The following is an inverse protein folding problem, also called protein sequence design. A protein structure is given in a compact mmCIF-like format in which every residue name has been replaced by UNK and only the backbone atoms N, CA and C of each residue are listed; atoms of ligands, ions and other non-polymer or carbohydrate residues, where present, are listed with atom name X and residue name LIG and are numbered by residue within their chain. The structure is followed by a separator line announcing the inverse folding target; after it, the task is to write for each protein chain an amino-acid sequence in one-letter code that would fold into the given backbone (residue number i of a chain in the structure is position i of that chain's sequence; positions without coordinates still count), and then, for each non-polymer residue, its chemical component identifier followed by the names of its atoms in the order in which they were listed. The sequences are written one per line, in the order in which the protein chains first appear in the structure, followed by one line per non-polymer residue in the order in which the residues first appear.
data_IF_619985342951
#
_entry.id   IF_619985342951
#
_cell.length_a   1.000
_cell.length_b   1.000
_cell.length_c   1.000
_cell.angle_alpha   90.00
_cell.angle_beta   90.00
_cell.angle_gamma   90.00
#
_symmetry.space_group_name_H-M   'P 1'
#
loop_
_entity.id
_entity.type
_entity.pdbx_description
1 polymer ?
#
# COMPACT_ATOMS: atom_id res chain seq x y z
N UNK A 1 13.47 1.77 13.59
CA UNK A 1 13.90 0.96 12.31
C UNK A 1 13.94 -0.80 12.95
N UNK A 2 13.19 -1.56 12.56
CA UNK A 2 13.43 -2.90 13.31
C UNK A 2 14.26 -3.97 12.22
N UNK A 3 15.10 -4.54 12.19
CA UNK A 3 15.84 -6.06 11.36
C UNK A 3 15.70 -6.98 11.79
N UNK A 4 15.50 -7.66 10.50
CA UNK A 4 14.81 -9.03 11.16
C UNK A 4 15.74 -9.98 10.11
N UNK A 5 16.68 -11.29 10.61
CA UNK A 5 17.27 -11.98 10.14
C UNK A 5 16.83 -13.60 10.02
N UNK A 6 16.55 -14.25 9.32
CA UNK A 6 16.19 -15.19 8.94
C UNK A 6 14.69 -15.51 9.66
N UNK A 7 14.01 -14.35 9.00
CA UNK A 7 12.82 -14.58 9.49
C UNK A 7 11.72 -15.58 8.53
N UNK A 8 10.69 -16.11 9.56
CA UNK A 8 9.64 -16.68 8.37
C UNK A 8 8.80 -16.14 8.41
N UNK A 9 8.36 -15.59 7.00
CA UNK A 9 7.28 -14.96 6.34
C UNK A 9 5.91 -15.97 6.56
N UNK A 10 5.49 -16.83 7.41
CA UNK A 10 3.80 -17.22 7.84
C UNK A 10 3.18 -16.07 7.96
N UNK A 11 3.60 -15.17 9.14
CA UNK A 11 2.77 -13.94 9.22
C UNK A 11 2.62 -12.75 8.43
N UNK A 12 3.61 -12.91 7.45
CA UNK A 12 3.36 -11.85 6.23
C UNK A 12 2.78 -11.72 5.38
N UNK A 13 2.84 -13.09 5.13
CA UNK A 13 1.30 -13.27 4.01
C UNK A 13 0.26 -13.68 4.22
N UNK A 14 -0.62 -14.09 3.41
CA UNK A 14 -2.03 -14.02 3.30
C UNK A 14 -2.91 -15.46 3.36
N UNK A 15 -1.56 -16.50 2.49
CA UNK A 15 -1.93 -17.45 2.13
C UNK A 15 -1.17 -18.50 3.38
N UNK A 16 -0.49 -17.76 4.52
CA UNK A 16 -0.01 -18.51 5.66
C UNK A 16 1.18 -19.80 5.13
N UNK A 17 1.60 -19.24 3.90
CA UNK A 17 3.25 -20.14 3.51
C UNK A 17 4.36 -19.84 4.12
N UNK A 18 4.87 -20.95 4.43
CA UNK A 18 6.26 -20.82 5.07
C UNK A 18 7.13 -20.72 4.64
N UNK A 19 8.37 -19.19 5.08
CA UNK A 19 9.22 -19.10 3.84
C UNK A 19 10.01 -18.31 4.40
N UNK A 20 11.54 -18.39 4.23
CA UNK A 20 12.31 -17.96 5.03
C UNK A 20 13.17 -16.49 4.30
N UNK A 21 12.95 -15.19 4.97
CA UNK A 21 13.84 -14.35 4.04
C UNK A 21 15.20 -14.37 5.21
N UNK A 22 16.25 -13.95 4.51
CA UNK A 22 17.55 -14.06 4.84
C UNK A 22 17.27 -12.97 5.76
N UNK A 23 17.08 -11.75 5.37
CA UNK A 23 16.92 -10.31 5.88
C UNK A 23 15.64 -9.50 5.44
N UNK A 24 14.91 -8.91 6.41
CA UNK A 24 14.04 -8.02 6.00
C UNK A 24 14.26 -6.53 6.87
N UNK A 25 14.09 -5.94 6.47
CA UNK A 25 13.99 -4.39 7.09
C UNK A 25 12.45 -3.81 7.67
N UNK A 26 11.72 -3.28 8.12
CA UNK A 26 10.60 -2.75 8.73
C UNK A 26 10.82 -1.20 9.15
N UNK A 27 10.70 -0.04 8.45
CA UNK A 27 11.17 1.00 9.04
C UNK A 27 9.80 2.07 9.66
N UNK A 28 9.94 2.59 10.34
CA UNK A 28 8.79 3.25 11.23
C UNK A 28 7.97 4.48 11.18
N UNK A 29 9.15 4.78 10.00
CA UNK A 29 9.01 6.32 9.07
C UNK A 29 9.62 6.80 8.00
N UNK A 30 9.54 7.81 6.70
CA UNK A 30 9.89 7.85 6.21
C UNK A 30 11.22 8.16 6.38
N UNK A 31 12.51 8.85 6.99
CA UNK A 31 13.68 8.76 6.75
C UNK A 31 14.13 7.22 7.28
N UNK A 32 14.12 6.40 7.46
CA UNK A 32 14.26 4.90 8.03
C UNK A 32 14.08 4.48 6.85
N UNK A 33 13.15 4.42 5.94
CA UNK A 33 12.74 4.11 4.77
C UNK A 33 14.15 5.16 3.86
N UNK A 34 14.20 5.52 3.73
CA UNK A 34 15.17 6.48 3.21
C UNK A 34 16.47 5.94 3.52
N UNK A 35 16.60 6.13 4.44
CA UNK A 35 17.83 5.66 4.90
C UNK A 35 18.23 3.79 4.23
N UNK A 36 17.30 2.68 4.64
CA UNK A 36 17.28 1.31 4.06
C UNK A 36 17.68 1.19 2.81
N UNK A 37 17.09 2.46 1.91
CA UNK A 37 17.25 2.46 0.30
C UNK A 37 18.59 2.97 0.02
N UNK A 38 19.29 4.04 0.63
CA UNK A 38 20.36 4.55 0.53
C UNK A 38 21.48 3.39 0.79
N UNK A 39 21.48 2.61 2.04
CA UNK A 39 22.35 1.58 1.87
C UNK A 39 22.20 1.08 1.00
N UNK A 40 20.96 -0.18 0.51
CA UNK A 40 20.43 -0.83 -0.50
C UNK A 40 21.44 -0.26 -2.04
N UNK A 41 21.25 1.20 -2.14
CA UNK A 41 21.91 1.55 -3.62
C UNK A 41 23.09 1.84 -3.59
N UNK A 42 23.91 1.90 -2.37
CA UNK A 42 25.37 1.98 -1.88
C UNK A 42 25.93 0.64 -2.50
N UNK A 43 25.47 -0.44 -2.10
CA UNK A 43 25.51 -1.52 -1.92
C UNK A 43 25.49 -2.22 -3.13
N UNK A 44 24.83 -1.81 -4.44
CA UNK A 44 24.50 -2.45 -5.17
C UNK A 44 23.86 -3.64 -5.10
N UNK A 45 22.56 -3.56 -4.23
CA UNK A 45 21.45 -4.91 -3.62
C UNK A 45 20.81 -4.56 -4.04
N UNK A 46 19.69 -5.45 -4.62
CA UNK A 46 18.05 -5.64 -5.06
C UNK A 46 17.45 -5.98 -4.18
N UNK A 47 15.98 -5.61 -3.76
CA UNK A 47 15.48 -5.75 -2.84
C UNK A 47 13.89 -5.96 -3.52
N UNK A 48 13.23 -6.65 -2.03
CA UNK A 48 11.44 -6.58 -2.56
C UNK A 48 10.91 -5.75 -1.95
N UNK A 49 9.85 -5.25 -2.00
CA UNK A 49 8.86 -4.63 -1.42
C UNK A 49 7.83 -5.44 -0.83
N UNK A 50 7.47 -5.32 0.30
CA UNK A 50 6.37 -6.46 0.75
C UNK A 50 5.64 -5.43 1.55
N UNK A 51 4.00 -4.86 1.16
CA UNK A 51 2.91 -4.56 2.21
C UNK A 51 2.46 -5.67 2.82
N UNK A 52 1.09 -5.64 2.50
CA UNK A 52 0.28 -6.65 3.45
C UNK A 52 0.51 -8.36 2.79
N UNK A 53 0.97 -8.21 1.90
CA UNK A 53 2.20 -9.84 1.54
C UNK A 53 0.18 -10.69 0.95
N UNK A 54 -0.93 -9.97 0.38
CA UNK A 54 -2.12 -10.78 -0.61
C UNK A 54 -2.06 -10.66 -1.73
N UNK A 55 -0.82 -10.71 -2.35
CA UNK A 55 -0.56 -10.83 -4.02
C UNK A 55 0.59 -11.42 -4.26
N UNK A 56 0.65 -11.94 -3.70
CA UNK A 56 2.52 -12.67 -3.61
C UNK A 56 2.48 -13.99 -3.42
N UNK A 57 3.33 -15.15 -3.76
CA UNK A 57 3.24 -15.79 -3.34
C UNK A 57 5.13 -16.32 -3.49
N UNK A 58 5.81 -16.85 -2.00
CA UNK A 58 7.02 -16.81 -1.50
C UNK A 58 7.16 -18.32 -1.71
N UNK A 59 8.74 -18.57 -2.61
CA UNK A 59 9.74 -19.84 -2.82
C UNK A 59 10.08 -19.84 -1.08
N UNK A 60 10.77 -21.29 -0.96
CA UNK A 60 11.13 -21.35 0.35
C UNK A 60 11.86 -20.58 1.38
N UNK A 61 12.83 -20.31 0.37
CA UNK A 61 14.12 -18.90 0.74
C UNK A 61 14.11 -18.10 -0.30
N UNK A 62 14.11 -16.66 0.86
CA UNK A 62 14.28 -15.25 -0.54
C UNK A 62 15.49 -14.54 0.22
N UNK A 63 17.10 -14.69 -0.52
CA UNK A 63 17.82 -14.18 -0.28
C UNK A 63 17.98 -12.72 -0.50
N UNK A 64 17.04 -11.99 -1.33
CA UNK A 64 16.84 -10.57 -1.26
C UNK A 64 16.69 -10.15 -0.20
N UNK A 65 17.06 -8.92 0.22
CA UNK A 65 16.63 -8.29 1.12
C UNK A 65 15.02 -7.84 0.99
N UNK A 66 14.09 -7.73 1.98
CA UNK A 66 12.72 -7.72 2.07
C UNK A 66 12.39 -6.41 2.70
N UNK A 67 11.87 -5.07 2.07
CA UNK A 67 11.45 -3.68 2.69
C UNK A 67 9.91 -4.14 3.11
N UNK A 68 9.80 -4.20 4.56
CA UNK A 68 8.22 -4.35 5.08
C UNK A 68 7.68 -3.21 5.59
N UNK A 69 6.63 -2.81 4.69
CA UNK A 69 5.60 -1.19 4.65
C UNK A 69 4.80 -1.36 5.32
N UNK A 70 4.45 -2.01 6.57
CA UNK A 70 3.16 -2.37 7.27
C UNK A 70 3.18 -1.10 8.21
N UNK A 71 4.57 -0.36 8.85
CA UNK A 71 4.83 -0.07 10.31
C UNK A 71 4.73 1.52 9.83
N UNK A 72 5.33 2.27 8.31
CA UNK A 72 5.69 3.27 8.42
C UNK A 72 5.04 4.58 8.16
N UNK A 73 3.93 4.22 7.55
CA UNK A 73 2.46 5.18 7.59
C UNK A 73 0.98 4.63 8.06
N UNK A 74 0.34 4.96 9.10
CA UNK A 74 -0.98 4.46 9.51
C UNK A 74 -1.58 5.38 9.73
N UNK A 75 -1.31 6.99 9.23
CA UNK A 75 -2.13 7.80 9.80
C UNK A 75 -3.23 8.03 8.95
N UNK A 76 -4.30 8.60 9.26
CA UNK A 76 -6.16 8.83 8.64
C UNK A 76 -5.81 10.00 8.85
N UNK A 77 -6.43 11.52 7.69
CA UNK A 77 -7.00 12.73 8.32
C UNK A 77 -8.14 12.68 7.17
N UNK A 78 -9.38 13.18 7.48
CA UNK A 78 -10.53 13.37 7.18
C UNK A 78 -10.90 14.58 7.39
N UNK A 79 -11.48 15.63 5.56
CA UNK A 79 -11.77 16.37 5.60
C UNK A 79 -13.08 16.52 5.68
N UNK A 80 -13.99 17.85 5.97
CA UNK A 80 -15.87 17.93 6.37
C UNK A 80 -15.96 17.33 4.84
N UNK A 81 -15.43 17.94 3.79
CA UNK A 81 -15.87 17.60 2.43
C UNK A 81 -15.59 16.27 1.59
N UNK A 82 -15.44 15.26 2.79
CA UNK A 82 -15.17 14.06 1.98
C UNK A 82 -14.11 13.92 1.62
N UNK A 83 -12.94 14.50 1.60
CA UNK A 83 -11.50 14.34 1.59
C UNK A 83 -10.85 13.67 2.73
N UNK A 84 -10.29 12.60 2.25
CA UNK A 84 -9.49 11.51 3.16
C UNK A 84 -7.94 11.55 2.73
N UNK A 85 -7.04 12.17 3.64
CA UNK A 85 -5.41 11.65 3.11
C UNK A 85 -5.39 10.75 4.29
N UNK A 86 -4.79 9.30 3.55
CA UNK A 86 -4.70 7.63 3.91
C UNK A 86 -3.14 6.85 3.86
N UNK A 87 -2.26 7.08 4.93
CA UNK A 87 -1.22 6.74 4.83
C UNK A 87 -1.50 4.91 4.24
N UNK A 88 0.03 4.38 3.64
CA UNK A 88 0.01 3.80 2.66
C UNK A 88 -0.30 2.22 3.57
N UNK A 89 0.12 2.55 4.84
CA UNK A 89 0.45 0.96 5.78
C UNK A 89 -1.00 0.63 6.45
N UNK A 90 -2.05 1.81 6.06
CA UNK A 90 -3.31 1.56 6.89
C UNK A 90 -4.02 0.40 5.93
N UNK A 91 -4.70 -0.36 6.79
CA UNK A 91 -5.67 -1.40 6.26
C UNK A 91 -6.43 -1.07 5.49
N UNK A 92 -7.07 -1.59 4.38
CA UNK A 92 -8.55 -1.33 3.64
C UNK A 92 -9.46 -1.54 4.55
N UNK A 93 -9.23 -2.99 5.70
CA UNK A 93 -10.79 -2.70 6.76
C UNK A 93 -10.45 -1.82 7.32
N UNK A 94 -9.73 -1.43 7.99
CA UNK A 94 -9.46 -0.07 9.09
C UNK A 94 -9.86 1.12 8.45
N UNK A 95 -9.65 1.19 7.34
CA UNK A 95 -10.35 2.49 6.41
C UNK A 95 -11.41 2.52 6.00
N UNK A 96 -11.94 1.59 5.74
CA UNK A 96 -13.40 1.11 5.84
C UNK A 96 -14.45 1.17 7.25
N UNK A 97 -13.76 0.84 8.14
CA UNK A 97 -14.53 1.08 9.81
C UNK A 97 -14.47 2.79 9.48
N UNK A 98 -13.27 3.34 9.71
CA UNK A 98 -13.22 5.04 9.66
C UNK A 98 -14.36 5.40 8.96
N UNK A 99 -14.14 4.68 7.13
CA UNK A 99 -15.50 5.31 6.61
C UNK A 99 -16.83 5.34 6.95
N UNK A 100 -17.18 4.57 7.20
CA UNK A 100 -18.53 4.39 8.09
C UNK A 100 -18.55 5.71 8.91
N UNK A 101 -17.86 5.73 9.97
CA UNK A 101 -17.77 6.78 11.21
C UNK A 101 -18.05 8.28 10.90
N UNK A 102 -17.34 8.44 9.44
CA UNK A 102 -17.68 9.59 8.94
C UNK A 102 -19.05 9.77 7.58
N UNK A 103 -19.29 8.90 7.54
CA UNK A 103 -20.61 8.77 6.48
C UNK A 103 -20.21 8.48 5.10
N UNK A 104 -19.15 7.89 4.73
CA UNK A 104 -18.50 7.70 3.33
C UNK A 104 -18.35 6.84 2.97
N UNK A 105 -18.60 6.58 1.41
CA UNK A 105 -18.76 5.46 1.18
C UNK A 105 -18.16 5.41 -0.43
N UNK A 106 -18.02 4.34 -1.18
CA UNK A 106 -17.53 4.21 -2.63
C UNK A 106 -16.42 2.71 -2.72
N UNK A 107 -15.66 2.37 -1.61
CA UNK A 107 -14.76 1.05 -1.87
C UNK A 107 -15.39 0.18 -1.36
N UNK A 108 -16.50 -0.04 -0.62
CA UNK A 108 -17.18 -1.19 0.44
C UNK A 108 -16.58 -2.80 -0.61
N UNK A 109 -16.85 -2.47 -1.61
CA UNK A 109 -16.59 -4.19 -2.82
C UNK A 109 -14.80 -4.17 -2.28
N UNK A 110 -14.34 -3.38 -1.63
CA UNK A 110 -13.05 -4.14 -0.85
C UNK A 110 -13.01 -4.66 0.66
N UNK A 111 -14.16 -4.72 1.03
CA UNK A 111 -13.91 -5.41 2.45
C UNK A 111 -13.22 -6.16 2.70
N UNK A 112 -13.82 -7.37 1.29
CA UNK A 112 -12.79 -8.89 1.62
C UNK A 112 -11.62 -8.88 1.10
N UNK A 113 -10.66 -7.67 0.59
CA UNK A 113 -9.78 -7.63 -0.01
C UNK A 113 -8.59 -7.33 1.42
N UNK A 114 -7.78 -8.46 1.45
CA UNK A 114 -6.57 -8.31 2.66
C UNK A 114 -5.13 -7.66 2.26
N UNK A 115 -5.74 -6.09 1.64
CA UNK A 115 -4.48 -4.77 1.72
C UNK A 115 -4.40 -4.32 2.40
N UNK A 116 -3.42 -3.49 2.39
CA UNK A 116 -3.01 -1.69 2.54
C UNK A 116 -3.58 -0.95 1.56
N UNK A 117 -3.62 0.46 1.75
CA UNK A 117 -3.89 1.53 0.80
C UNK A 117 -2.73 1.35 -0.24
N UNK A 118 -1.60 1.53 0.55
CA UNK A 118 -0.39 1.27 -0.95
C UNK A 118 -0.78 0.67 -1.98
N UNK A 119 -0.83 -1.15 -1.35
CA UNK A 119 -1.22 -2.07 -2.16
C UNK A 119 -2.20 -2.22 -3.03
N UNK A 120 -3.14 -1.35 -2.42
CA UNK A 120 -4.27 -1.32 -3.14
C UNK A 120 -4.59 -0.32 -4.45
N UNK A 121 -4.16 0.66 -3.63
CA UNK A 121 -3.35 1.75 -5.03
C UNK A 121 -2.21 1.45 -6.10
N UNK A 122 -1.78 0.46 -5.47
CA UNK A 122 -0.29 0.13 -6.56
C UNK A 122 -1.06 -0.99 -7.51
N UNK A 123 -2.16 -1.80 -7.15
CA UNK A 123 -2.95 -2.67 -7.83
C UNK A 123 -3.81 -2.02 -8.67
N UNK A 124 -4.13 -0.93 -8.77
CA UNK A 124 -5.45 -0.31 -8.77
C UNK A 124 -6.56 -1.39 -8.50
N UNK A 125 -6.68 -1.37 -7.18
CA UNK A 125 -7.35 -2.64 -6.24
C UNK A 125 -9.02 -2.27 -6.78
N UNK A 126 -10.08 -2.95 -7.42
CA UNK A 126 -11.14 -2.95 -8.15
C UNK A 126 -12.52 -4.41 -7.97
N UNK A 127 -12.98 -4.03 -8.16
CA UNK A 127 -14.18 -5.16 -8.19
C UNK A 127 -15.03 -5.38 -9.78
N UNK A 128 -14.45 -6.55 -10.43
CA UNK A 128 -14.87 -7.35 -11.58
C UNK A 128 -14.91 -6.69 -12.72
N UNK A 129 -14.66 -7.26 -14.17
CA UNK A 129 -15.16 -6.42 -15.53
C UNK A 129 -16.24 -6.25 -15.75
N UNK A 130 -17.32 -6.21 -14.49
CA UNK A 130 -18.73 -5.58 -14.91
C UNK A 130 -19.18 -4.58 -14.35
N UNK A 131 -18.42 -4.00 -13.10
CA UNK A 131 -18.60 -2.79 -12.53
C UNK A 131 -17.68 -1.72 -12.38
N UNK A 132 -16.42 -2.00 -13.17
CA UNK A 132 -15.57 -1.18 -13.63
C UNK A 132 -15.26 -0.29 -12.47
N UNK A 133 -15.24 -0.43 -10.93
CA UNK A 133 -15.22 0.09 -9.87
C UNK A 133 -13.55 0.24 -9.68
N UNK A 134 -12.89 0.87 -8.88
CA UNK A 134 -11.42 0.59 -9.16
C UNK A 134 -11.09 1.87 -7.79
N UNK A 135 -10.44 1.47 -6.91
CA UNK A 135 -9.56 2.65 -6.22
C UNK A 135 -9.60 4.25 -6.96
N UNK A 136 -8.79 4.06 -7.94
CA UNK A 136 -8.44 5.23 -8.70
C UNK A 136 -9.45 6.02 -9.06
N UNK A 137 -10.86 5.54 -9.01
CA UNK A 137 -11.70 6.27 -8.87
C UNK A 137 -12.44 6.96 -8.11
N UNK A 138 -11.37 7.43 -7.15
CA UNK A 138 -11.68 8.16 -5.61
C UNK A 138 -10.35 8.98 -5.57
N UNK A 139 -9.00 8.49 -6.41
CA UNK A 139 -7.83 9.26 -6.23
C UNK A 139 -7.83 10.60 -6.23
N UNK A 140 -7.70 11.88 -5.62
CA UNK A 140 -7.27 12.84 -6.35
C UNK A 140 -5.38 12.66 -6.26
N UNK A 141 -4.69 12.75 -5.26
CA UNK A 141 -3.06 12.91 -5.69
C UNK A 141 -2.70 11.47 -4.39
N UNK A 142 -1.56 11.18 -5.30
CA UNK A 142 -1.11 10.02 -4.31
C UNK A 142 0.43 10.36 -4.25
N UNK A 143 1.24 10.38 -3.30
CA UNK A 143 2.35 10.80 -2.47
C UNK A 143 3.21 9.87 -2.37
N UNK A 144 4.51 9.52 -3.48
CA UNK A 144 5.20 8.63 -3.30
C UNK A 144 7.12 8.84 -3.13
N UNK A 145 7.39 7.78 -2.73
CA UNK A 145 9.36 8.21 -2.83
C UNK A 145 9.57 7.20 -4.17
N UNK A 146 10.42 8.18 -5.31
CA UNK A 146 10.83 7.66 -6.33
C UNK A 146 12.41 7.36 -5.69
N UNK A 147 12.73 5.91 -5.51
CA UNK A 147 13.84 5.22 -5.48
C UNK A 147 14.73 5.50 -6.25
N UNK A 148 15.23 6.09 -7.67
CA UNK A 148 15.94 6.59 -8.53
C UNK A 148 16.61 7.18 -8.04
N UNK A 149 16.28 8.12 -7.56
CA UNK A 149 16.61 9.89 -6.83
C UNK A 149 16.37 10.45 -5.60
N UNK A 150 15.81 9.18 -5.03
CA UNK A 150 15.36 9.63 -3.66
C UNK A 150 14.71 10.80 -3.42
N UNK A 151 13.34 11.88 -4.15
CA UNK A 151 13.09 12.22 -4.14
C UNK A 151 11.66 12.16 -3.76
N UNK A 152 11.15 12.64 -3.51
CA UNK A 152 9.32 12.56 -2.60
C UNK A 152 8.45 13.36 -3.76
N UNK A 153 7.68 12.73 -4.57
CA UNK A 153 6.57 12.87 -5.24
C UNK A 153 5.08 13.03 -5.30
N UNK A 154 4.39 13.74 -6.30
CA UNK A 154 3.25 13.43 -5.81
C UNK A 154 2.78 13.18 -7.32
N UNK A 155 1.71 12.43 -8.20
CA UNK A 155 0.55 12.30 -8.95
C UNK A 155 -0.30 12.85 -8.57
N UNK A 156 -1.35 13.35 -9.64
CA UNK A 156 -2.32 14.09 -9.44
C UNK A 156 -3.56 13.31 -10.54
N UNK A 157 -4.71 13.48 -9.62
CA UNK A 157 -5.73 12.15 -10.60
C UNK A 157 -5.36 10.95 -10.89
N UNK A 158 -6.36 10.29 -11.47
CA UNK A 158 -6.34 8.93 -11.79
C UNK A 158 -5.94 8.76 -13.63
N UNK A 159 -5.39 9.72 -13.84
CA UNK A 159 -4.40 9.06 -15.38
C UNK A 159 -3.45 8.28 -15.08
N UNK A 160 -3.51 7.11 -16.36
CA UNK A 160 -2.54 6.30 -16.03
C UNK A 160 -3.08 4.83 -15.11
N UNK A 161 -4.13 5.02 -14.80
CA UNK A 161 -4.71 3.86 -13.78
C UNK A 161 -5.87 2.68 -15.16
N UNK A 162 -5.22 2.01 -15.08
CA UNK A 162 -6.23 0.99 -15.74
C UNK A 162 -6.22 -0.14 -15.22
N UNK A 163 -7.30 -1.04 -15.37
CA UNK A 163 -7.76 -2.54 -15.01
C UNK A 163 -6.44 -3.05 -14.22
N UNK A 164 -6.69 -3.56 -13.09
CA UNK A 164 -5.40 -3.84 -12.52
C UNK A 164 -3.93 -3.27 -12.53
N UNK A 165 -3.85 -2.22 -13.14
CA UNK A 165 -2.80 -1.46 -13.55
C UNK A 165 -2.45 0.16 -12.74
N UNK A 166 -1.57 0.41 -12.53
CA UNK A 166 -1.29 2.14 -11.96
C UNK A 166 0.02 2.46 -12.71
N UNK A 167 0.17 3.54 -12.47
CA UNK A 167 1.49 4.28 -13.09
C UNK A 167 2.65 3.69 -12.24
N UNK A 168 2.29 3.35 -11.02
CA UNK A 168 3.35 2.66 -9.72
C UNK A 168 4.18 1.19 -10.26
N UNK A 169 2.97 0.93 -11.33
CA UNK A 169 3.85 -0.38 -11.33
C UNK A 169 5.25 -0.79 -12.84
N UNK A 170 5.37 0.26 -13.22
CA UNK A 170 6.49 0.53 -14.18
C UNK A 170 7.81 1.52 -13.70
N UNK A 171 7.47 1.92 -12.21
CA UNK A 171 8.38 3.24 -11.62
C UNK A 171 9.04 2.47 -10.70
N UNK A 172 10.12 2.83 -10.04
CA UNK A 172 10.89 2.27 -8.99
C UNK A 172 10.46 3.20 -7.87
N UNK A 173 9.25 3.00 -7.35
CA UNK A 173 8.22 3.58 -6.29
C UNK A 173 7.86 2.99 -5.25
N UNK A 174 7.68 3.91 -3.92
CA UNK A 174 7.25 3.33 -2.96
C UNK A 174 6.11 4.55 -2.65
N UNK A 175 4.59 3.90 -2.58
CA UNK A 175 3.44 4.57 -2.57
C UNK A 175 3.77 5.16 -0.59
N UNK A 176 3.96 6.33 -0.35
CA UNK A 176 3.69 6.79 0.95
C UNK A 176 2.19 7.29 1.59
N UNK A 177 1.55 7.76 0.72
CA UNK A 177 0.37 8.39 0.94
C UNK A 177 -0.55 7.95 -0.25
N UNK A 178 -1.66 8.31 -0.08
CA UNK A 178 -3.30 8.72 -1.04
C UNK A 178 -3.83 9.05 -0.32
N UNK A 179 -4.22 10.65 -1.41
CA UNK A 179 -5.62 11.44 -0.80
C UNK A 179 -6.71 11.36 -2.25
N UNK A 180 -8.11 10.71 -1.27
CA UNK A 180 -9.08 10.34 -2.01
C UNK A 180 -10.09 11.74 -1.63
N UNK A 181 -10.85 11.67 -2.99
CA UNK A 181 -12.16 12.16 -2.77
C UNK A 181 -13.50 10.81 -2.14
N UNK A 182 -14.29 10.54 -1.38
CA UNK A 182 -15.45 10.28 -1.06
C UNK A 182 -16.45 10.57 -1.28
N UNK A 183 -17.37 9.73 -1.77
CA UNK A 183 -19.08 10.42 -1.59
C UNK A 183 -19.80 10.34 -0.18
N UNK A 184 -20.28 11.48 0.22
CA UNK A 184 -20.89 11.60 1.72
C UNK A 184 -22.57 10.29 1.30
N UNK A 185 -22.07 9.06 1.75
CA UNK A 185 -23.27 8.46 2.05
C UNK A 185 -23.60 7.66 3.30
N UNK A 186 -25.10 7.67 3.88
CA UNK A 186 -25.38 6.14 5.05
C UNK A 186 -24.44 4.77 4.49
N UNK A 187 -23.51 3.98 5.05
CA UNK A 187 -23.03 3.46 4.41
C UNK A 187 -23.39 1.94 5.25
N UNK A 188 -24.13 1.08 5.02
CA UNK A 188 -24.28 -0.05 5.27
C UNK A 188 -23.02 -1.40 5.01
N UNK A 189 -22.31 -1.31 6.18
CA UNK A 189 -21.41 -2.51 5.40
C UNK A 189 -22.02 -4.32 5.43
N UNK A 190 -22.95 -4.01 5.92
CA UNK A 190 -23.70 -5.49 6.20
C UNK A 190 -24.57 -5.81 5.00
N UNK A 191 -23.42 -6.03 3.69
CA UNK A 191 -23.94 -7.76 3.01
C UNK A 191 -22.58 -8.17 2.32
#
# INVERSE_FOLDING_TARGET
MKIYNEIDLYRYNTMKLHSIARIMYEPENVDELLAIFRKLKKEGTAFYLLSAGSNIVFGARIERPIVYLMSFNTNMSFGEDGTLECGASVRIQSLLEKMKEFSLGGIEYLASVPSSVGGAVYMNAGRGRKMKRSISDYIESVRYLDVADMQIKNIYGNDGYLYRTSPFQSLNTVILSARFKFVKQDVDITN
#
